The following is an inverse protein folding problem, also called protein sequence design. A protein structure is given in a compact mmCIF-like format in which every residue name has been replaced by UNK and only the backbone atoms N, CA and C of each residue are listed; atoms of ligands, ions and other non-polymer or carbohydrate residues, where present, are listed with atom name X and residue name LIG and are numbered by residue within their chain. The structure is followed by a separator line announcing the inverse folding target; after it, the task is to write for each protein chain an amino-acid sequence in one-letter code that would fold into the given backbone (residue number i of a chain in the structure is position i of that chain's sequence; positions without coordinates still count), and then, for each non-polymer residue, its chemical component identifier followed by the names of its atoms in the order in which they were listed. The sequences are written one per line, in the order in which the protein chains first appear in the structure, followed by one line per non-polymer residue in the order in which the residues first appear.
data_IF_308727225879
#
_entry.id   IF_308727225879
#
_cell.length_a   1.000
_cell.length_b   1.000
_cell.length_c   1.000
_cell.angle_alpha   90.00
_cell.angle_beta   90.00
_cell.angle_gamma   90.00
#
_symmetry.space_group_name_H-M   'P 1'
#
loop_
_entity.id
_entity.type
_entity.pdbx_description
1 polymer ?
#
# COMPACT_ATOMS: atom_id res chain seq x y z
N UNK A 1 3.52 14.30 16.29
CA UNK A 1 4.61 14.44 15.42
C UNK A 1 4.34 13.86 14.35
N UNK A 2 4.49 14.24 13.18
CA UNK A 2 4.69 13.11 12.19
C UNK A 2 5.69 13.15 11.55
N UNK A 3 5.98 11.86 10.82
CA UNK A 3 6.99 11.75 10.40
C UNK A 3 6.94 11.28 8.72
N UNK A 4 8.59 11.98 8.20
CA UNK A 4 8.63 11.27 6.98
C UNK A 4 9.66 10.38 6.94
N UNK A 5 10.21 9.39 5.59
CA UNK A 5 11.17 8.82 5.74
C UNK A 5 11.90 9.03 4.27
N UNK A 6 12.48 8.49 3.38
CA UNK A 6 13.09 8.19 2.12
C UNK A 6 12.99 6.97 1.89
N UNK A 7 11.73 5.89 0.94
CA UNK A 7 11.30 5.03 0.45
C UNK A 7 12.33 5.11 -1.33
N UNK A 8 12.57 4.00 -1.76
CA UNK A 8 13.04 4.20 -3.20
C UNK A 8 13.64 5.26 -3.45
N UNK A 9 14.29 6.39 -3.19
CA UNK A 9 14.74 7.62 -3.14
C UNK A 9 13.39 9.02 -3.33
N UNK A 10 12.31 8.25 -2.73
CA UNK A 10 11.11 9.64 -2.92
C UNK A 10 10.81 10.28 -1.31
N UNK A 11 10.31 11.05 -1.06
CA UNK A 11 10.09 11.25 0.54
C UNK A 11 8.82 10.82 0.66
N UNK A 12 8.60 9.80 1.52
CA UNK A 12 7.23 9.28 2.05
C UNK A 12 5.98 10.24 3.25
N UNK A 13 5.24 10.37 3.44
CA UNK A 13 4.64 10.94 4.39
C UNK A 13 3.82 11.75 4.35
N UNK A 14 2.96 12.84 5.40
CA UNK A 14 3.29 12.48 6.70
C UNK A 14 2.67 11.30 7.44
N UNK A 15 3.31 10.33 8.44
CA UNK A 15 3.13 9.37 8.54
C UNK A 15 3.18 9.60 10.09
N UNK A 16 2.31 8.90 10.52
CA UNK A 16 2.71 8.23 12.18
C UNK A 16 3.35 7.74 12.83
N UNK A 17 3.66 7.96 13.99
CA UNK A 17 5.27 6.92 14.21
C UNK A 17 4.86 5.12 14.36
N UNK A 18 3.40 4.64 14.09
CA UNK A 18 3.60 3.27 13.88
C UNK A 18 3.39 3.23 12.28
N UNK A 19 2.75 3.88 11.68
CA UNK A 19 2.77 3.99 10.18
C UNK A 19 4.52 3.95 9.53
N UNK A 20 5.04 4.51 9.83
CA UNK A 20 6.69 4.34 9.82
C UNK A 20 7.13 2.69 9.20
N UNK A 21 6.77 1.70 9.95
CA UNK A 21 7.07 0.63 10.62
C UNK A 21 5.67 -0.89 9.14
N UNK A 22 5.14 0.20 8.50
CA UNK A 22 4.56 -0.15 7.24
C UNK A 22 5.59 0.12 6.13
N UNK A 23 6.74 0.75 6.17
CA UNK A 23 7.83 0.06 5.36
C UNK A 23 9.01 -0.79 6.06
N UNK A 24 9.61 -1.11 5.16
CA UNK A 24 11.03 -2.16 5.52
C UNK A 24 12.27 -1.20 6.30
N UNK A 25 11.80 -0.40 7.08
CA UNK A 25 12.67 0.38 7.94
C UNK A 25 14.15 -0.02 8.85
N UNK A 26 14.79 0.59 8.76
CA UNK A 26 15.98 -0.17 9.67
C UNK A 26 16.72 1.09 10.29
N UNK A 27 17.82 0.48 11.57
CA UNK A 27 18.26 1.72 12.40
C UNK A 27 19.01 2.85 11.77
N UNK A 28 19.18 2.58 10.36
CA UNK A 28 19.91 3.87 9.72
C UNK A 28 19.13 4.68 8.51
N UNK A 29 17.57 3.89 8.82
CA UNK A 29 16.67 4.36 7.65
C UNK A 29 16.58 5.88 8.04
N UNK A 30 16.88 7.19 6.95
CA UNK A 30 16.73 7.95 7.34
C UNK A 30 15.42 8.69 7.72
N UNK A 31 14.90 9.37 8.64
CA UNK A 31 13.75 9.87 9.20
C UNK A 31 13.97 11.60 9.38
N UNK A 32 12.84 11.97 8.98
CA UNK A 32 12.97 13.65 9.37
C UNK A 32 11.18 13.81 10.11
N UNK A 33 11.08 15.06 10.93
CA UNK A 33 10.00 15.25 11.76
C UNK A 33 9.76 16.59 11.23
N UNK A 34 8.27 16.86 11.64
CA UNK A 34 7.66 18.46 11.06
C UNK A 34 8.73 19.01 11.71
N UNK A 35 8.98 19.01 13.15
CA UNK A 35 9.22 19.90 13.68
C UNK A 35 11.38 20.15 14.13
N UNK A 36 11.43 18.87 13.82
CA UNK A 36 13.19 19.49 13.62
C UNK A 36 14.07 19.75 11.61
N UNK A 37 13.40 19.16 10.88
CA UNK A 37 13.39 19.41 9.62
C UNK A 37 14.43 19.07 8.92
N UNK A 38 15.36 18.06 9.63
CA UNK A 38 16.36 17.81 9.36
C UNK A 38 16.57 16.29 9.51
N UNK A 39 16.60 15.79 8.57
CA UNK A 39 17.26 14.07 7.88
C UNK A 39 17.86 13.55 8.92
N UNK A 40 18.12 12.53 10.16
CA UNK A 40 18.71 12.22 10.87
C UNK A 40 18.17 10.70 10.57
N UNK A 41 19.10 9.62 11.06
CA UNK A 41 19.00 8.16 10.94
C UNK A 41 17.76 7.92 12.14
N UNK A 42 17.30 6.39 11.83
CA UNK A 42 15.85 6.26 12.67
C UNK A 42 16.51 5.84 14.47
N UNK A 43 17.67 5.41 14.37
CA UNK A 43 18.49 5.12 15.83
C UNK A 43 18.38 6.37 16.30
N UNK A 44 18.52 7.85 15.90
CA UNK A 44 18.78 8.84 17.04
C UNK A 44 17.06 9.40 17.54
N UNK A 45 15.91 8.41 17.39
CA UNK A 45 14.60 8.97 18.17
C UNK A 45 14.76 7.32 19.03
N UNK A 46 14.40 7.12 20.12
CA UNK A 46 14.00 6.60 20.83
C UNK A 46 13.00 5.68 20.51
N UNK A 47 11.84 6.37 20.32
CA UNK A 47 10.73 6.16 20.74
C UNK A 47 10.41 5.46 19.03
N UNK A 48 11.05 5.09 18.23
CA UNK A 48 11.12 4.72 17.22
C UNK A 48 11.97 3.44 17.16
N UNK A 49 13.12 3.55 17.89
CA UNK A 49 13.50 2.15 18.21
C UNK A 49 13.00 1.38 19.34
N UNK A 50 12.24 1.53 20.19
CA UNK A 50 11.26 1.22 21.29
C UNK A 50 10.49 0.49 20.10
N UNK A 51 9.92 1.14 19.39
CA UNK A 51 8.88 0.34 18.40
C UNK A 51 8.94 -0.53 17.64
N UNK A 52 10.73 -0.67 16.95
CA UNK A 52 11.41 -0.87 15.97
C UNK A 52 11.25 -2.38 16.93
N UNK A 53 11.67 -2.59 18.02
CA UNK A 53 12.20 -3.85 18.75
C UNK A 53 10.89 -4.58 19.20
N UNK A 54 9.33 -4.01 19.20
CA UNK A 54 8.52 -4.14 19.63
C UNK A 54 7.83 -5.04 18.50
N UNK A 55 7.89 -6.19 18.18
CA UNK A 55 7.40 -7.01 16.94
C UNK A 55 5.99 -6.91 16.64
N UNK A 56 4.93 -7.02 17.97
CA UNK A 56 3.69 -6.57 17.76
C UNK A 56 3.16 -4.93 17.04
N UNK A 57 4.01 -3.98 17.40
CA UNK A 57 4.16 -2.86 16.94
C UNK A 57 4.27 -2.41 15.04
N UNK A 58 5.42 -3.45 14.81
CA UNK A 58 5.60 -3.84 13.26
C UNK A 58 4.35 -4.45 12.46
N UNK A 59 3.83 -5.10 13.96
CA UNK A 59 2.67 -6.26 12.78
C UNK A 59 1.69 -5.02 12.62
N UNK A 60 1.22 -4.30 13.36
CA UNK A 60 -0.28 -3.51 13.59
C UNK A 60 0.21 -2.69 12.66
N UNK A 61 1.05 -1.74 12.65
CA UNK A 61 1.65 -0.70 11.46
C UNK A 61 1.50 -1.33 10.18
N UNK A 62 2.04 -2.18 9.48
CA UNK A 62 1.66 -3.07 8.56
C UNK A 62 0.25 -3.30 8.14
N UNK A 63 -0.35 -3.45 8.69
CA UNK A 63 -2.34 -3.04 8.79
C UNK A 63 -3.22 -1.73 9.38
N UNK A 64 -2.08 -0.54 9.57
CA UNK A 64 -2.65 0.63 9.60
C UNK A 64 -3.09 1.27 7.59
N UNK A 65 -4.47 1.30 8.07
CA UNK A 65 -5.02 2.15 6.88
C UNK A 65 -4.56 3.14 6.55
N UNK A 66 -3.50 3.58 5.55
CA UNK A 66 -3.02 5.41 5.66
C UNK A 66 -3.95 6.02 4.03
N UNK A 67 -4.27 5.27 3.30
CA UNK A 67 -4.83 6.11 1.98
C UNK A 67 -6.32 6.15 2.00
N UNK A 68 -6.69 5.74 3.03
CA UNK A 68 -8.19 5.71 3.14
C UNK A 68 -9.22 4.39 2.15
N UNK A 69 -7.81 3.41 1.87
CA UNK A 69 -8.98 2.51 0.74
C UNK A 69 -8.48 1.16 1.52
N UNK A 70 -9.48 0.35 1.44
CA UNK A 70 -8.90 -1.32 2.38
C UNK A 70 -8.77 -1.84 1.45
N UNK A 71 -7.78 -3.01 1.73
CA UNK A 71 -7.27 -4.30 0.77
C UNK A 71 -8.64 -5.09 0.60
N UNK A 72 -9.36 -5.24 1.72
CA UNK A 72 -10.17 -6.09 2.49
C UNK A 72 -11.19 -5.93 0.68
N UNK A 73 -11.91 -4.89 0.94
CA UNK A 73 -12.92 -4.02 0.02
C UNK A 73 -12.60 -4.01 -1.36
N UNK A 74 -11.25 -3.68 -1.38
CA UNK A 74 -10.94 -4.26 -2.98
C UNK A 74 -10.70 -5.61 -3.86
N UNK A 75 -10.00 -6.56 -2.70
CA UNK A 75 -10.42 -8.08 -2.64
C UNK A 75 -11.70 -8.77 -2.87
N UNK A 76 -12.49 -8.43 -2.43
CA UNK A 76 -13.68 -8.76 -2.29
C UNK A 76 -14.19 -8.50 -3.48
N UNK A 77 -14.37 -7.24 -3.80
CA UNK A 77 -14.55 -6.40 -5.39
C UNK A 77 -14.05 -7.13 -6.72
N UNK A 78 -12.63 -7.80 -5.98
CA UNK A 78 -11.95 -8.20 -7.26
C UNK A 78 -12.66 -10.03 -7.85
N UNK A 79 -12.69 -10.56 -6.49
CA UNK A 79 -13.82 -11.33 -6.31
C UNK A 79 -15.20 -11.90 -6.86
N UNK A 80 -15.64 -10.76 -6.52
CA UNK A 80 -17.66 -10.59 -6.85
C UNK A 80 -17.49 -9.82 -8.50
N UNK A 81 -17.12 -9.03 -8.57
CA UNK A 81 -17.27 -8.44 -9.62
C UNK A 81 -15.53 -7.55 -10.60
N UNK A 82 -14.68 -8.56 -10.54
CA UNK A 82 -13.57 -8.90 -10.99
C UNK A 82 -13.57 -8.77 -12.63
N UNK A 83 -14.57 -9.01 -13.40
CA UNK A 83 -14.63 -9.26 -14.91
C UNK A 83 -15.27 -7.68 -15.25
N UNK A 84 -15.96 -6.63 -14.26
CA UNK A 84 -15.85 -5.15 -14.30
C UNK A 84 -15.21 -4.53 -14.56
N UNK A 85 -13.81 -5.05 -13.30
CA UNK A 85 -12.86 -4.03 -13.28
C UNK A 85 -13.17 -2.89 -12.04
N UNK A 86 -14.04 -3.29 -10.85
CA UNK A 86 -14.44 -2.18 -10.11
C UNK A 86 -13.29 -2.12 -9.01
N UNK A 87 -12.89 -3.15 -8.63
CA UNK A 87 -11.30 -3.07 -7.92
C UNK A 87 -10.39 -2.04 -7.87
N UNK A 88 -10.30 -1.88 -9.60
CA UNK A 88 -9.66 -0.56 -9.60
C UNK A 88 -10.30 0.80 -9.64
N UNK A 89 -11.36 0.76 -9.89
CA UNK A 89 -12.05 2.18 -10.15
C UNK A 89 -12.48 2.57 -8.11
N UNK A 90 -12.29 1.35 -7.18
CA UNK A 90 -12.36 1.62 -6.28
C UNK A 90 -10.76 2.37 -5.32
N UNK A 91 -9.46 1.78 -6.24
CA UNK A 91 -8.39 2.61 -5.75
C UNK A 91 -8.34 3.51 -6.64
N UNK A 92 -9.33 4.72 -7.44
CA UNK A 92 -9.36 6.02 -8.08
C UNK A 92 -8.40 5.54 -9.46
N UNK A 93 -7.88 4.30 -9.70
CA UNK A 93 -7.09 3.95 -11.36
C UNK A 93 -8.88 3.63 -12.47
N UNK A 94 -9.13 5.22 -12.78
CA UNK A 94 -9.98 4.62 -13.82
C UNK A 94 -9.79 4.32 -15.30
N UNK A 95 -8.72 5.26 -15.43
CA UNK A 95 -7.82 3.87 -16.58
C UNK A 95 -7.46 2.14 -15.99
N UNK A 96 -7.53 1.77 -15.74
CA UNK A 96 -7.22 0.48 -15.44
C UNK A 96 -8.54 -0.33 -15.08
N UNK A 97 -9.41 -0.07 -15.07
CA UNK A 97 -10.78 -0.52 -15.03
C UNK A 97 -11.22 -0.66 -15.84
N UNK A 98 -11.36 0.46 -17.13
CA UNK A 98 -11.79 0.76 -18.47
C UNK A 98 -11.00 -0.51 -18.93
N UNK A 99 -9.89 -0.46 -18.63
CA UNK A 99 -8.68 -1.67 -19.95
C UNK A 99 -9.16 -2.90 -19.04
N UNK A 100 -9.52 -3.32 -18.21
CA UNK A 100 -10.09 -4.15 -17.32
C UNK A 100 -11.25 -4.68 -18.21
N UNK A 101 -12.22 -4.05 -18.27
CA UNK A 101 -13.52 -4.09 -19.10
C UNK A 101 -13.47 -4.38 -20.58
N UNK A 102 -13.02 -4.02 -21.29
CA UNK A 102 -11.95 -4.26 -22.81
C UNK A 102 -11.29 -5.74 -22.84
N UNK A 103 -10.61 -5.73 -21.44
CA UNK A 103 -10.19 -7.36 -22.08
C UNK A 103 -10.70 -8.36 -21.33
N UNK A 104 -11.77 -7.94 -21.15
CA UNK A 104 -12.91 -8.86 -20.21
C UNK A 104 -13.79 -9.58 -21.28
N UNK A 105 -14.01 -8.15 -22.44
CA UNK A 105 -14.70 -8.60 -23.59
C UNK A 105 -14.01 -9.31 -24.68
N UNK A 106 -13.18 -8.44 -24.75
CA UNK A 106 -12.11 -8.84 -26.14
C UNK A 106 -12.02 -10.42 -25.86
N UNK A 107 -11.47 -11.17 -24.60
CA UNK A 107 -11.14 -12.59 -23.64
C UNK A 107 -12.44 -13.22 -23.81
N UNK A 108 -13.62 -13.17 -24.19
CA UNK A 108 -15.14 -13.55 -23.68
C UNK A 108 -14.60 -13.93 -22.17
N UNK A 109 -14.48 -12.92 -20.93
CA UNK A 109 -14.33 -13.12 -19.66
C UNK A 109 -13.17 -13.97 -19.36
N UNK A 110 -12.49 -14.88 -20.32
CA UNK A 110 -11.65 -15.56 -19.39
C UNK A 110 -10.52 -14.33 -18.44
N UNK A 111 -10.59 -12.78 -18.78
CA UNK A 111 -9.57 -12.08 -17.86
C UNK A 111 -10.18 -12.13 -16.68
N UNK A 112 -11.60 -12.37 -16.43
CA UNK A 112 -12.17 -12.74 -14.53
C UNK A 112 -11.28 -13.41 -13.72
N UNK A 113 -10.68 -14.80 -14.55
CA UNK A 113 -9.51 -15.98 -13.47
C UNK A 113 -8.61 -14.74 -13.45
N UNK A 114 -7.81 -14.01 -14.31
CA UNK A 114 -6.69 -13.33 -13.67
C UNK A 114 -6.72 -12.27 -12.78
N UNK A 115 -8.12 -11.55 -12.45
CA UNK A 115 -8.55 -10.53 -11.41
C UNK A 115 -8.81 -11.18 -10.28
N UNK A 116 -9.69 -12.84 -10.44
CA UNK A 116 -9.76 -13.50 -9.32
C UNK A 116 -8.29 -13.54 -8.42
N UNK A 117 -7.79 -14.30 -9.10
CA UNK A 117 -6.29 -14.61 -8.58
C UNK A 117 -6.02 -13.38 -8.01
N UNK A 118 -5.74 -12.20 -8.29
CA UNK A 118 -5.57 -10.80 -7.94
C UNK A 118 -6.21 -10.55 -6.88
N UNK A 119 -7.38 -10.92 -6.77
CA UNK A 119 -8.53 -10.90 -5.62
C UNK A 119 -8.25 -11.50 -3.90
N UNK A 120 -7.65 -12.62 -4.41
CA UNK A 120 -6.84 -13.10 -3.57
C UNK A 120 -5.00 -13.31 -2.92
N UNK A 121 -4.98 -12.27 -4.08
CA UNK A 121 -3.47 -11.67 -3.41
C UNK A 121 -3.75 -10.94 -2.67
N UNK A 122 -4.40 -9.48 -3.22
CA UNK A 122 -5.05 -8.71 -2.12
C UNK A 122 -5.22 -8.94 -0.92
N UNK A 123 -5.98 -9.87 -0.75
CA UNK A 123 -6.72 -10.55 0.51
C UNK A 123 -5.38 -11.01 1.76
N UNK A 124 -4.17 -11.58 0.74
CA UNK A 124 -2.94 -12.45 1.50
C UNK A 124 -2.03 -11.30 1.85
N UNK A 125 -2.66 -10.16 1.17
CA UNK A 125 -1.05 -9.20 1.09
C UNK A 125 -1.49 -8.28 2.40
N UNK A 126 -0.39 -7.78 2.94
CA UNK A 126 -0.70 -6.88 4.21
C UNK A 126 -1.25 -5.44 4.13
N UNK A 127 -2.10 -4.57 4.41
CA UNK A 127 -2.47 -2.95 4.21
C UNK A 127 -1.28 -2.71 3.66
N UNK A 128 -0.09 -1.85 3.88
CA UNK A 128 0.70 -1.09 3.77
C UNK A 128 1.65 -1.52 2.58
N UNK A 129 1.61 -3.28 1.77
CA UNK A 129 1.39 -3.51 0.51
C UNK A 129 0.50 -3.32 -0.56
N UNK A 130 -0.27 -3.72 -0.28
CA UNK A 130 -1.36 -3.37 -0.59
C UNK A 130 -1.34 -1.76 -1.47
N UNK A 131 -1.60 -0.71 -0.42
CA UNK A 131 -1.20 0.75 -0.58
C UNK A 131 -0.41 0.98 -1.48
N UNK A 132 1.03 0.90 -1.17
CA UNK A 132 2.30 0.77 -1.79
C UNK A 132 2.07 0.26 -3.48
N UNK A 133 1.19 -0.88 -3.68
CA UNK A 133 1.58 -1.49 -5.07
C UNK A 133 0.42 -1.00 -5.80
N UNK A 134 -0.72 -0.79 -5.51
CA UNK A 134 -1.94 -0.58 -5.81
C UNK A 134 -2.54 0.83 -6.05
N UNK A 135 -2.30 1.57 -4.81
CA UNK A 135 -2.85 2.85 -4.40
C UNK A 135 -1.48 4.42 -5.11
N UNK A 136 -0.28 3.99 -4.29
CA UNK A 136 0.97 4.70 -4.20
C UNK A 136 1.41 4.81 -5.57
N UNK A 137 1.67 3.47 -6.57
CA UNK A 137 2.04 3.14 -7.66
C UNK A 137 1.52 4.31 -8.55
N UNK A 138 2.37 4.83 -9.28
CA UNK A 138 2.16 5.48 -10.11
C UNK A 138 1.30 4.90 -11.90
N UNK A 139 2.01 3.17 -11.63
CA UNK A 139 1.47 2.54 -12.63
C UNK A 139 0.04 2.57 -12.92
N UNK A 140 -0.25 2.54 -14.64
CA UNK A 140 -1.18 2.64 -15.01
C UNK A 140 -2.44 1.73 -15.11
N UNK A 141 -1.38 0.66 -14.90
CA UNK A 141 -2.30 -0.91 -14.71
C UNK A 141 -1.34 -1.50 -13.87
N UNK A 142 -1.61 -1.88 -12.26
CA UNK A 142 -0.85 -2.78 -11.67
C UNK A 142 -1.97 -4.01 -11.61
N UNK A 143 -1.10 -4.90 -12.89
CA UNK A 143 -1.57 -6.36 -12.79
C UNK A 143 -0.36 -7.10 -11.77
N UNK A 144 -0.89 -7.73 -10.87
CA UNK A 144 -0.18 -7.85 -9.30
C UNK A 144 0.74 -7.76 -9.10
#
# INVERSE_FOLDING_TARGET
MNYFITYNGQTVGPMSKQQIFAYPVTPNTPVCTEENQAWQPLYSFPDLMELLSDTNAVRNAAEVNTTGKDKILCGVFAILFGGLGIQYFYIGKISAGLITILLSLVTCGLWSIVTFIQGVVMLTMTQSQFEQKYVLNPTTLPVF
#
